data_IF_722971199830
#
_entry.id   IF_722971199830
#
_cell.length_a   1.000
_cell.length_b   1.000
_cell.length_c   1.000
_cell.angle_alpha   90.00
_cell.angle_beta   90.00
_cell.angle_gamma   90.00
#
_symmetry.space_group_name_H-M   'P 1'
#
loop_
_entity.id
_entity.type
_entity.pdbx_description
1 polymer ?
#
# COMPACT_ATOMS: atom_id res chain seq x y z
N UNK A 1 -13.14 0.32 26.84
CA UNK A 1 -12.85 -0.42 25.31
C UNK A 1 -13.57 0.51 23.92
N UNK A 2 -12.90 1.26 23.71
CA UNK A 2 -12.99 1.63 22.34
C UNK A 2 -14.07 1.14 21.05
N UNK A 3 -15.20 0.97 20.59
CA UNK A 3 -15.52 0.00 19.95
C UNK A 3 -15.11 -0.02 18.40
N UNK A 4 -14.53 1.29 18.00
CA UNK A 4 -13.76 1.19 16.72
C UNK A 4 -11.70 0.32 17.19
N UNK A 5 -11.18 0.79 18.35
CA UNK A 5 -10.25 0.31 18.85
C UNK A 5 -10.19 -1.58 18.55
N UNK A 6 -11.52 -1.73 18.92
CA UNK A 6 -12.02 -3.21 18.98
C UNK A 6 -12.24 -3.93 17.58
N UNK A 7 -12.33 -3.26 16.96
CA UNK A 7 -12.66 -3.88 15.01
C UNK A 7 -11.38 -3.62 14.44
N UNK A 8 -10.72 -2.45 15.13
CA UNK A 8 -8.97 -2.51 14.63
C UNK A 8 -8.28 -3.44 15.04
N UNK A 9 -8.04 -3.86 16.43
CA UNK A 9 -7.42 -4.68 16.73
C UNK A 9 -7.36 -6.00 16.11
N UNK A 10 -9.09 -6.79 16.02
CA UNK A 10 -9.47 -7.58 15.09
C UNK A 10 -8.95 -8.64 13.71
N UNK A 11 -9.16 -6.60 13.32
CA UNK A 11 -8.26 -6.61 11.82
C UNK A 11 -6.99 -7.09 11.91
N UNK A 12 -6.53 -6.45 12.67
CA UNK A 12 -4.90 -6.78 12.73
C UNK A 12 -4.79 -7.98 13.32
N UNK A 13 -5.22 -8.37 13.91
CA UNK A 13 -5.38 -10.19 14.15
C UNK A 13 -5.34 -10.96 13.31
N UNK A 14 -6.63 -11.29 12.53
CA UNK A 14 -6.89 -11.13 11.18
C UNK A 14 -5.74 -11.19 9.91
N UNK A 15 -5.12 -10.02 9.72
CA UNK A 15 -4.22 -9.23 8.72
C UNK A 15 -2.97 -10.13 9.26
N UNK A 16 -2.59 -10.76 10.69
CA UNK A 16 -1.75 -11.28 10.94
C UNK A 16 -1.46 -13.07 10.40
N UNK A 17 -2.65 -13.63 10.43
CA UNK A 17 -2.57 -14.88 10.20
C UNK A 17 -2.60 -14.98 8.62
N UNK A 18 -3.28 -14.09 7.96
CA UNK A 18 -2.80 -14.38 6.27
C UNK A 18 -1.19 -14.75 6.19
N UNK A 19 -1.66 -15.42 4.61
CA UNK A 19 -0.81 -15.92 3.95
C UNK A 19 0.39 -14.18 3.56
N UNK A 20 2.16 -14.66 3.79
CA UNK A 20 3.03 -13.48 3.22
C UNK A 20 2.21 -12.71 2.38
N UNK A 21 1.93 -13.32 1.18
CA UNK A 21 1.41 -12.99 -0.59
C UNK A 21 0.13 -12.21 -0.30
N UNK A 22 -0.54 -12.67 0.51
CA UNK A 22 -1.79 -11.97 0.55
C UNK A 22 -1.89 -10.76 1.48
N UNK A 23 -0.87 -10.47 2.18
CA UNK A 23 -0.77 -9.17 3.34
C UNK A 23 0.12 -8.33 2.14
N UNK A 24 0.32 -9.07 1.61
CA UNK A 24 1.36 -8.01 0.16
C UNK A 24 0.63 -7.56 -0.79
N UNK A 25 -0.21 -7.94 -1.18
CA UNK A 25 -1.13 -7.50 -1.95
C UNK A 25 -2.31 -6.45 -1.05
N UNK A 26 -2.87 -7.02 -0.23
CA UNK A 26 -3.72 -5.75 0.63
C UNK A 26 -2.81 -4.48 0.63
N UNK A 27 -1.61 -4.52 1.40
CA UNK A 27 -0.20 -3.34 1.26
C UNK A 27 -0.41 -2.65 0.04
N UNK A 28 -0.31 -3.39 -1.24
CA UNK A 28 -0.02 -2.74 -2.54
C UNK A 28 -1.03 -1.94 -2.35
N UNK A 29 -2.05 -2.74 -2.35
CA UNK A 29 -4.01 -2.37 -3.17
C UNK A 29 -3.98 -1.17 -2.05
N UNK A 30 -3.75 -0.95 -0.69
CA UNK A 30 -3.96 0.23 0.08
C UNK A 30 -3.23 1.56 -0.31
N UNK A 31 -1.74 0.82 -0.86
CA UNK A 31 -0.92 2.39 -0.86
C UNK A 31 -1.86 2.46 -2.23
N UNK A 32 -1.77 1.64 -3.04
CA UNK A 32 -2.55 2.06 -4.72
C UNK A 32 -3.82 3.40 -4.43
N UNK A 33 -4.74 2.69 -3.38
CA UNK A 33 -6.12 3.48 -3.48
C UNK A 33 -5.46 4.94 -2.26
N UNK A 34 -4.52 4.80 -1.97
CA UNK A 34 -4.02 6.43 -1.40
C UNK A 34 -3.37 6.87 -2.30
N UNK A 35 -2.74 6.85 -3.35
CA UNK A 35 -2.38 7.20 -4.77
C UNK A 35 -3.11 7.54 -5.49
N UNK A 36 -4.31 6.92 -5.83
CA UNK A 36 -5.77 7.05 -6.24
C UNK A 36 -6.35 8.43 -5.88
N UNK A 37 -6.39 8.19 -4.63
CA UNK A 37 -7.04 9.01 -3.77
C UNK A 37 -6.26 10.72 -4.04
N UNK A 38 -4.77 10.58 -3.70
CA UNK A 38 -3.91 11.92 -4.29
C UNK A 38 -4.59 12.75 -5.85
N UNK A 39 -4.86 11.08 -6.98
CA UNK A 39 -5.13 11.67 -8.35
C UNK A 39 -6.19 12.92 -8.27
N UNK A 40 -7.50 12.30 -7.43
CA UNK A 40 -8.81 12.59 -6.98
C UNK A 40 -8.51 13.90 -6.56
N UNK A 41 -7.74 14.65 -5.43
CA UNK A 41 -7.65 15.47 -4.92
C UNK A 41 -6.69 16.57 -5.79
N UNK A 42 -6.34 16.15 -6.50
CA UNK A 42 -4.97 17.06 -7.85
C UNK A 42 -6.12 17.07 -8.45
N UNK A 43 -6.74 16.11 -9.41
CA UNK A 43 -8.41 17.22 -9.95
C UNK A 43 -8.94 18.04 -9.96
N UNK A 44 -8.90 17.72 -8.44
CA UNK A 44 -10.25 19.29 -7.49
C UNK A 44 -9.17 20.29 -6.91
N UNK A 45 -7.83 20.60 -7.82
CA UNK A 45 -7.09 21.61 -7.45
C UNK A 45 -6.98 21.78 -6.05
N UNK A 46 -6.80 20.65 -5.31
CA UNK A 46 -5.83 20.59 -3.90
C UNK A 46 -4.60 20.10 -4.06
N UNK A 47 -3.48 20.55 -4.97
CA UNK A 47 -2.15 20.17 -5.18
C UNK A 47 -1.57 19.59 -4.23
N UNK A 48 -1.11 21.07 -3.22
CA UNK A 48 -0.73 21.10 -2.32
C UNK A 48 -0.96 19.73 -0.94
N UNK A 49 -2.15 19.69 -0.72
CA UNK A 49 -2.90 18.47 -0.19
C UNK A 49 -2.56 16.86 -0.88
N UNK A 50 -2.91 17.56 -2.64
CA UNK A 50 -2.40 15.93 -2.90
C UNK A 50 -0.69 15.51 -2.89
N UNK A 51 -0.36 16.20 -3.43
CA UNK A 51 1.46 15.73 -3.47
C UNK A 51 1.70 14.51 -2.38
N UNK A 52 1.37 14.68 -0.99
CA UNK A 52 2.02 14.01 -0.16
C UNK A 52 1.53 12.88 -0.54
N UNK A 53 0.15 12.29 -0.76
CA UNK A 53 -0.48 11.34 -1.19
C UNK A 53 0.05 10.28 -2.26
N UNK A 54 0.23 11.72 -3.63
CA UNK A 54 0.91 10.97 -4.39
C UNK A 54 2.14 10.27 -4.37
N UNK A 55 2.97 10.92 -3.47
CA UNK A 55 4.08 10.23 -3.76
C UNK A 55 4.37 9.44 -2.67
N UNK A 56 3.62 9.08 -1.47
CA UNK A 56 3.61 8.43 -0.61
C UNK A 56 2.93 7.14 -1.04
N UNK A 57 1.70 7.23 -2.03
CA UNK A 57 0.60 5.99 -2.69
C UNK A 57 1.58 5.39 -3.76
N UNK A 58 2.38 6.17 -4.65
CA UNK A 58 3.13 5.60 -5.35
C UNK A 58 4.40 4.64 -4.75
N UNK A 59 5.11 5.26 -3.86
CA UNK A 59 6.31 4.48 -3.43
C UNK A 59 6.11 3.30 -2.76
N UNK A 60 4.99 3.70 -1.68
CA UNK A 60 4.47 2.43 -0.73
C UNK A 60 3.79 1.35 -1.97
N UNK A 61 2.84 1.74 -3.04
CA UNK A 61 3.02 0.45 -3.89
C UNK A 61 4.04 0.02 -4.88
N UNK A 62 4.78 0.73 -4.95
CA UNK A 62 5.89 -0.08 -5.78
C UNK A 62 6.92 -0.66 -4.77
N UNK A 63 6.63 -0.14 -3.56
CA UNK A 63 7.70 -1.11 -2.48
C UNK A 63 6.99 -2.20 -1.82
N UNK A 64 5.24 -2.36 -1.44
CA UNK A 64 4.65 -3.45 -1.11
C UNK A 64 4.47 -4.12 -2.01
N UNK A 65 4.33 -4.09 -3.26
CA UNK A 65 4.21 -4.74 -4.19
C UNK A 65 5.26 -6.09 -4.87
N UNK A 66 6.52 -5.33 -4.34
CA UNK A 66 7.84 -6.45 -3.66
C UNK A 66 8.59 -6.23 -5.44
N UNK A 67 8.26 -5.57 -6.42
CA UNK A 67 8.99 -5.17 -7.24
C UNK A 67 10.10 -5.10 -6.85
N UNK A 68 11.09 -4.61 -6.03
CA UNK A 68 12.32 -5.19 -5.87
C UNK A 68 12.75 -6.70 -5.48
N UNK A 69 12.02 -7.55 -5.28
CA UNK A 69 12.34 -9.13 -4.91
C UNK A 69 12.00 -9.98 -6.61
N UNK A 70 10.89 -9.05 -7.22
CA UNK A 70 10.87 -9.52 -8.47
C UNK A 70 11.52 -9.36 -9.40
N UNK A 71 12.25 -8.44 -9.22
CA UNK A 71 13.61 -7.25 -10.26
C UNK A 71 15.26 -8.30 -9.50
N UNK A 72 15.11 -8.47 -7.68
CA UNK A 72 16.25 -9.57 -7.79
C UNK A 72 16.05 -11.10 -8.06
N UNK A 73 14.59 -11.32 -8.39
CA UNK A 73 14.49 -12.55 -8.64
C UNK A 73 14.48 -12.97 -10.49
N UNK A 74 14.43 -11.90 -11.16
CA UNK A 74 14.69 -11.47 -12.73
C UNK A 74 16.60 -11.60 -12.86
N UNK A 75 16.78 -10.79 -12.18
CA UNK A 75 18.66 -10.67 -12.20
C UNK A 75 18.90 -11.96 -11.72
N UNK A 76 18.55 -12.95 -10.85
CA UNK A 76 19.26 -14.16 -10.41
C UNK A 76 19.02 -15.13 -11.86
N UNK A 77 17.81 -14.74 -12.39
CA UNK A 77 17.98 -15.83 -13.43
C UNK A 77 18.49 -15.66 -14.39
N UNK A 78 18.83 -14.36 -15.24
CA UNK A 78 19.37 -13.30 -16.18
C UNK A 78 21.08 -13.92 -15.74
N UNK A 79 21.58 -13.65 -14.62
CA UNK A 79 23.13 -13.33 -14.18
C UNK A 79 23.52 -14.77 -13.22
#
# INVERSE_FOLDING_TARGET
MNKVTAIASAAYQLYKRLPFLVRRFILAYAFAFVWLFGIILHAHHYGSLAEPFLIGGAIGAVWASGAHKLFLLILRIVL
#
